data_IF_251594230378
#
_entry.id   IF_251594230378
#
_cell.length_a   1.000
_cell.length_b   1.000
_cell.length_c   1.000
_cell.angle_alpha   90.00
_cell.angle_beta   90.00
_cell.angle_gamma   90.00
#
_symmetry.space_group_name_H-M   'P 1'
#
loop_
_entity.id
_entity.type
_entity.pdbx_description
1 polymer ?
#
# COMPACT_ATOMS: atom_id res chain seq x y z
N UNK A 1 7.99 15.34 20.26
CA UNK A 1 7.47 14.30 19.45
C UNK A 1 8.60 14.04 18.28
N UNK A 2 8.63 13.04 18.41
CA UNK A 2 9.74 12.34 17.23
C UNK A 2 8.97 12.33 16.07
N UNK A 3 9.56 12.22 15.09
CA UNK A 3 9.41 11.97 13.60
C UNK A 3 8.62 10.68 13.58
N UNK A 4 8.63 9.66 13.99
CA UNK A 4 7.56 8.37 13.85
C UNK A 4 6.34 8.78 14.90
N UNK A 5 6.54 9.51 15.54
CA UNK A 5 4.91 10.13 16.22
C UNK A 5 4.49 11.01 15.20
N UNK A 6 4.72 11.91 15.02
CA UNK A 6 4.30 12.44 13.92
C UNK A 6 3.52 12.00 12.65
N UNK A 7 4.76 11.39 12.26
CA UNK A 7 3.88 10.33 10.88
C UNK A 7 2.52 9.28 11.63
N UNK A 8 2.88 8.98 12.63
CA UNK A 8 1.56 8.52 13.30
C UNK A 8 0.49 8.94 13.22
N UNK A 9 0.19 10.16 13.70
CA UNK A 9 -0.27 11.16 13.94
C UNK A 9 -1.46 11.47 12.22
N UNK A 10 -0.06 11.96 11.85
CA UNK A 10 -0.63 12.24 10.38
C UNK A 10 -1.54 11.34 9.55
N UNK A 11 -0.89 9.70 9.91
CA UNK A 11 -1.71 8.59 9.11
C UNK A 11 -2.87 8.17 10.07
N UNK A 12 -3.23 8.67 11.48
CA UNK A 12 -4.58 8.68 12.34
C UNK A 12 -5.33 9.44 11.79
N UNK A 13 -5.06 10.65 11.30
CA UNK A 13 -6.14 11.78 10.91
C UNK A 13 -6.00 11.31 9.41
N UNK A 14 -5.31 11.02 8.28
CA UNK A 14 -5.39 10.42 7.22
C UNK A 14 -6.70 9.54 7.21
N UNK A 15 -6.57 8.49 8.04
CA UNK A 15 -7.18 7.06 8.16
C UNK A 15 -8.72 7.44 8.56
N UNK A 16 -9.31 9.01 9.40
CA UNK A 16 -10.39 9.50 8.91
C UNK A 16 -11.22 9.89 8.42
N UNK A 17 -10.60 10.54 7.22
CA UNK A 17 -10.88 10.81 5.57
C UNK A 17 -11.16 9.63 5.29
N UNK A 18 -10.13 8.57 4.62
CA UNK A 18 -10.16 7.39 4.09
C UNK A 18 -11.34 6.40 4.57
N UNK A 19 -11.45 6.52 5.79
CA UNK A 19 -12.63 5.38 6.25
C UNK A 19 -13.96 5.52 5.38
N UNK A 20 -14.41 6.78 4.92
CA UNK A 20 -15.63 7.16 4.41
C UNK A 20 -15.53 7.58 3.28
N UNK A 21 -14.64 6.94 2.62
CA UNK A 21 -14.39 7.35 1.50
C UNK A 21 -15.24 6.82 0.32
N UNK A 22 -15.45 6.74 -0.32
CA UNK A 22 -15.98 5.32 -1.53
C UNK A 22 -15.46 4.92 -2.39
N UNK A 23 -15.50 3.51 -2.85
CA UNK A 23 -14.94 2.79 -4.04
C UNK A 23 -14.46 3.72 -5.32
N UNK A 24 -15.38 4.68 -5.77
CA UNK A 24 -14.06 5.42 -7.01
C UNK A 24 -13.39 6.17 -6.82
N UNK A 25 -13.91 7.18 -5.62
CA UNK A 25 -12.41 7.91 -4.70
C UNK A 25 -10.77 7.78 -4.18
N UNK A 26 -11.09 5.99 -4.12
CA UNK A 26 -9.74 4.54 -3.76
C UNK A 26 -9.81 4.16 -4.91
N UNK A 27 -10.46 3.90 -5.90
CA UNK A 27 -9.69 3.61 -7.14
C UNK A 27 -9.36 4.67 -8.03
N UNK A 28 -9.82 6.04 -7.87
CA UNK A 28 -9.10 7.07 -8.70
C UNK A 28 -7.60 7.42 -7.90
N UNK A 29 -6.98 7.35 -6.85
CA UNK A 29 -6.66 7.11 -5.79
C UNK A 29 -5.39 5.94 -6.38
N UNK A 30 -5.50 4.85 -6.48
CA UNK A 30 -4.89 3.59 -6.79
C UNK A 30 -4.72 4.42 -8.46
N UNK A 31 -5.15 4.83 -9.19
CA UNK A 31 -4.85 5.00 -10.83
C UNK A 31 -3.84 5.79 -10.57
N UNK A 32 -4.16 6.96 -10.00
CA UNK A 32 -3.16 8.21 -9.44
C UNK A 32 -1.63 8.26 -8.84
N UNK A 33 -1.49 7.09 -8.18
CA UNK A 33 -0.39 5.83 -8.02
C UNK A 33 0.12 5.22 -9.01
N UNK A 34 -0.29 4.53 -10.10
CA UNK A 34 -0.08 3.74 -10.88
C UNK A 34 0.60 5.14 -12.04
N UNK A 35 0.11 5.62 -12.03
CA UNK A 35 0.35 6.75 -13.01
C UNK A 35 1.90 7.13 -12.51
N UNK A 36 1.61 7.68 -11.62
CA UNK A 36 2.75 8.50 -10.78
C UNK A 36 4.15 7.75 -11.03
N UNK A 37 3.87 6.32 -10.86
CA UNK A 37 4.86 5.64 -10.68
C UNK A 37 5.61 5.44 -12.59
N UNK A 38 4.73 5.15 -13.14
CA UNK A 38 4.89 5.37 -14.66
C UNK A 38 6.22 6.76 -14.68
N UNK A 39 4.94 7.55 -14.65
CA UNK A 39 5.75 9.07 -15.31
C UNK A 39 6.77 9.56 -14.54
N UNK A 40 7.60 8.96 -13.37
CA UNK A 40 8.60 9.12 -12.74
C UNK A 40 9.31 8.21 -12.49
N UNK A 41 9.43 6.64 -13.58
CA UNK A 41 10.54 5.51 -13.47
C UNK A 41 11.84 6.10 -13.51
N UNK A 42 12.01 6.68 -14.43
CA UNK A 42 13.66 6.89 -14.35
C UNK A 42 13.90 7.70 -13.40
N UNK A 43 13.62 8.75 -12.39
CA UNK A 43 13.97 9.22 -11.03
C UNK A 43 14.06 8.10 -10.28
N UNK A 44 12.93 6.96 -10.41
CA UNK A 44 12.72 6.14 -9.23
C UNK A 44 13.93 5.06 -9.64
N UNK A 45 14.09 4.83 -10.57
CA UNK A 45 15.74 4.07 -11.01
C UNK A 45 16.92 4.61 -10.70
N UNK A 46 17.06 5.94 -10.88
CA UNK A 46 18.30 6.51 -10.69
C UNK A 46 18.47 6.42 -9.26
N UNK A 47 17.35 7.01 -8.26
CA UNK A 47 17.59 6.70 -6.85
C UNK A 47 17.84 4.93 -6.42
N UNK A 48 17.27 4.34 -7.27
CA UNK A 48 17.60 2.59 -6.49
C UNK A 48 18.90 2.25 -7.34
N UNK A 49 19.49 2.86 -8.00
CA UNK A 49 20.79 2.55 -9.07
C UNK A 49 21.96 2.86 -7.60
N UNK A 50 21.55 4.49 -6.83
CA UNK A 50 22.20 5.03 -5.59
C UNK A 50 22.43 3.88 -4.81
N UNK A 51 21.39 3.23 -4.13
CA UNK A 51 20.83 2.42 -2.86
C UNK A 51 22.00 1.19 -3.65
N UNK A 52 21.36 0.63 -4.98
CA UNK A 52 22.79 -0.71 -5.20
C UNK A 52 24.26 -0.28 -5.17
N UNK A 53 24.37 1.08 -5.30
CA UNK A 53 26.15 1.03 -5.17
C UNK A 53 26.23 1.30 -3.69
N UNK A 54 25.79 2.09 -3.12
CA UNK A 54 25.93 2.19 -1.50
C UNK A 54 25.70 0.04 -0.74
N UNK A 55 24.57 -0.08 -0.90
CA UNK A 55 24.98 -1.52 -0.79
C UNK A 55 25.75 -2.48 -1.06
N UNK A 56 26.14 -2.51 -2.25
CA UNK A 56 27.52 -3.29 -2.90
C UNK A 56 29.06 -2.84 -1.97
N UNK A 57 29.35 -1.17 -1.79
CA UNK A 57 30.14 -1.19 -0.88
C UNK A 57 29.73 -1.78 0.52
N UNK A 58 28.83 -1.41 1.07
CA UNK A 58 28.53 -2.10 2.36
C UNK A 58 28.31 -3.77 2.72
N UNK A 59 28.76 -4.29 1.53
CA UNK A 59 28.94 -5.73 1.40
C UNK A 59 27.70 -6.25 1.29
N UNK A 60 26.46 -5.75 1.04
CA UNK A 60 25.98 -6.44 1.21
C UNK A 60 25.54 -7.76 0.41
N UNK A 61 25.15 -9.25 1.39
CA UNK A 61 24.72 -10.51 0.47
C UNK A 61 24.04 -10.08 -0.59
N UNK A 62 24.32 -11.05 -1.65
CA UNK A 62 24.04 -11.04 -3.57
C UNK A 62 22.24 -11.08 -3.63
N UNK A 63 21.83 -12.10 -2.60
CA UNK A 63 20.29 -12.51 -2.20
C UNK A 63 19.94 -11.03 -2.02
N UNK A 64 20.15 -10.17 -1.11
CA UNK A 64 19.61 -9.09 -0.69
C UNK A 64 19.59 -7.76 -1.37
N UNK A 65 20.86 -7.84 -2.58
CA UNK A 65 21.14 -6.88 -3.82
C UNK A 65 20.20 -7.28 -5.06
N UNK A 66 19.69 -8.55 -4.98
CA UNK A 66 18.56 -8.83 -6.11
C UNK A 66 17.26 -8.30 -5.06
N UNK A 67 16.95 -8.45 -4.52
CA UNK A 67 16.13 -7.89 -3.67
C UNK A 67 15.40 -6.62 -3.60
N UNK A 68 16.87 -6.05 -3.41
CA UNK A 68 16.74 -4.59 -3.39
C UNK A 68 16.88 -3.53 -4.98
N UNK A 69 16.98 -4.39 -5.70
CA UNK A 69 16.91 -3.85 -7.25
C UNK A 69 16.35 -3.89 -8.19
N UNK A 70 15.68 -2.65 -8.48
CA UNK A 70 14.96 -2.36 -8.99
C UNK A 70 15.07 -2.58 -10.98
N UNK A 71 14.52 -2.58 -11.89
CA UNK A 71 14.66 -2.31 -13.45
C UNK A 71 12.79 -1.84 -14.09
N UNK A 72 12.87 -1.81 -14.87
CA UNK A 72 12.03 -1.48 -15.79
C UNK A 72 10.47 -2.16 -15.89
N UNK A 73 11.13 -3.66 -15.36
CA UNK A 73 9.85 -4.47 -15.77
C UNK A 73 9.49 -4.79 -14.54
N UNK A 74 10.32 -4.83 -13.16
CA UNK A 74 9.65 -4.61 -11.81
C UNK A 74 8.87 -3.75 -11.76
N UNK A 75 8.96 -2.53 -11.75
CA UNK A 75 8.02 -1.17 -11.67
C UNK A 75 6.60 -1.60 -12.71
N UNK A 76 6.97 -2.02 -14.24
CA UNK A 76 5.53 -2.10 -14.90
C UNK A 76 4.74 -3.10 -13.98
N UNK A 77 5.29 -4.40 -13.15
CA UNK A 77 4.92 -5.19 -12.24
C UNK A 77 3.94 -4.39 -11.41
N UNK A 78 4.42 -4.04 -11.04
CA UNK A 78 4.34 -3.36 -9.45
C UNK A 78 3.22 -2.49 -9.87
N UNK A 79 3.16 -1.55 -11.09
CA UNK A 79 2.12 -0.26 -11.59
C UNK A 79 0.70 -1.40 -12.08
N UNK A 80 0.86 -2.87 -12.53
CA UNK A 80 -0.04 -3.96 -12.89
C UNK A 80 -0.24 -4.02 -11.56
N UNK A 81 0.11 -4.30 -10.54
CA UNK A 81 -0.27 -4.62 -9.26
C UNK A 81 -1.62 -3.72 -8.74
N UNK A 82 -0.89 -2.62 -8.40
CA UNK A 82 -2.03 -1.39 -8.46
C UNK A 82 -3.18 -1.63 -9.20
N UNK A 83 -3.49 -1.74 -10.34
CA UNK A 83 -3.79 -1.65 -11.16
C UNK A 83 -5.10 -2.85 -11.03
N UNK A 84 -4.59 -3.74 -10.62
CA UNK A 84 -5.02 -5.00 -10.19
C UNK A 84 -6.11 -4.76 -9.10
N UNK A 85 -5.56 -4.56 -7.93
CA UNK A 85 -6.20 -3.48 -6.38
C UNK A 85 -7.34 -2.89 -6.87
N UNK A 86 -7.04 -2.71 -8.08
CA UNK A 86 -8.32 -1.40 -8.14
C UNK A 86 -9.16 -1.93 -9.17
N UNK A 87 -8.72 -3.04 -9.61
CA UNK A 87 -10.46 -3.88 -10.12
C UNK A 87 -10.91 -4.80 -9.30
N UNK A 88 -9.81 -5.16 -8.19
CA UNK A 88 -10.74 -5.58 -6.34
C UNK A 88 -12.06 -5.31 -6.64
N UNK A 89 -13.30 -5.95 -6.02
CA UNK A 89 -14.43 -5.57 -5.17
C UNK A 89 -13.87 -4.47 -4.11
N UNK A 90 -14.42 -3.33 -3.75
CA UNK A 90 -14.21 -2.74 -1.79
C UNK A 90 -14.96 -3.81 -1.90
N UNK A 91 -13.85 -4.49 -0.24
CA UNK A 91 -14.60 -4.83 0.86
C UNK A 91 -15.60 -4.49 1.36
N UNK A 92 -15.29 -3.26 1.92
CA UNK A 92 -15.58 -2.10 2.83
C UNK A 92 -17.35 -1.83 2.85
N UNK A 93 -17.67 -2.45 4.01
CA UNK A 93 -19.35 -1.86 3.81
C UNK A 93 -19.88 -3.33 3.62
N UNK A 94 -19.41 -4.67 2.93
CA UNK A 94 -20.12 -5.67 2.84
C UNK A 94 -20.86 -6.54 3.87
N UNK A 95 -21.95 -6.88 3.88
CA UNK A 95 -22.76 -7.20 4.68
C UNK A 95 -22.28 -9.49 4.97
N UNK A 96 -22.07 -9.48 5.49
CA UNK A 96 -21.47 -10.94 5.71
C UNK A 96 -21.85 -12.16 6.13
N UNK A 97 -23.04 -11.79 6.75
CA UNK A 97 -23.95 -12.37 7.90
C UNK A 97 -24.95 -11.54 8.57
N UNK A 98 -26.29 -11.75 8.46
CA UNK A 98 -27.82 -11.80 8.93
C UNK A 98 -28.12 -12.68 9.70
N UNK A 99 -28.70 -12.04 10.73
CA UNK A 99 -29.47 -13.14 12.14
C UNK A 99 -30.02 -12.38 12.60
N UNK A 100 -31.56 -13.33 12.96
CA UNK A 100 -32.87 -12.55 13.83
C UNK A 100 -32.49 -13.41 14.97
N UNK A 101 -32.57 -12.92 15.97
CA UNK A 101 -32.40 -13.83 17.78
C UNK A 101 -33.73 -13.82 17.95
N UNK A 102 -33.83 -14.59 18.99
CA UNK A 102 -35.20 -15.21 19.26
C UNK A 102 -36.07 -14.16 20.21
N UNK A 103 -35.39 -13.06 20.60
CA UNK A 103 -35.94 -11.66 20.92
C UNK A 103 -36.31 -10.78 19.98
N UNK A 104 -36.75 -11.19 18.70
CA UNK A 104 -36.49 -10.37 17.80
C UNK A 104 -35.58 -9.25 17.11
N UNK A 105 -34.43 -9.18 17.94
CA UNK A 105 -33.29 -8.14 17.66
C UNK A 105 -32.53 -8.97 16.14
N UNK A 106 -31.93 -7.99 14.83
CA UNK A 106 -31.33 -8.57 13.93
C UNK A 106 -30.59 -7.98 13.96
N UNK A 107 -29.09 -8.86 14.19
CA UNK A 107 -27.88 -8.73 14.15
C UNK A 107 -26.99 -9.09 12.64
N UNK A 108 -26.29 -8.18 12.60
CA UNK A 108 -25.62 -7.93 11.25
C UNK A 108 -23.89 -8.07 11.37
N UNK A 109 -23.54 -8.72 10.50
CA UNK A 109 -21.67 -8.75 10.49
C UNK A 109 -21.20 -7.70 9.51
N UNK A 110 -20.27 -6.15 9.56
CA UNK A 110 -20.44 -5.78 8.61
C UNK A 110 -18.94 -5.26 8.00
N UNK A 111 -18.28 -5.55 7.50
CA UNK A 111 -16.74 -5.06 6.94
C UNK A 111 -16.75 -3.91 7.21
N UNK A 112 -15.72 -3.55 7.84
CA UNK A 112 -15.12 -1.82 8.09
C UNK A 112 -13.66 -1.55 8.38
N UNK A 113 -12.87 -0.43 8.22
CA UNK A 113 -11.79 -0.47 7.67
C UNK A 113 -10.91 -0.46 8.96
N UNK A 114 -9.51 -0.81 8.51
CA UNK A 114 -8.49 -1.88 9.91
C UNK A 114 -7.78 -0.43 10.24
N UNK A 115 -7.99 1.06 9.69
CA UNK A 115 -7.25 2.04 10.50
C UNK A 115 -6.04 2.03 10.08
N UNK A 116 -5.07 2.54 10.59
CA UNK A 116 -3.56 2.64 10.21
C UNK A 116 -2.36 1.14 10.36
N UNK A 117 -2.05 0.91 9.63
CA UNK A 117 -1.62 -0.17 9.61
C UNK A 117 0.41 0.28 9.75
N UNK A 118 1.21 -0.50 10.69
CA UNK A 118 2.19 0.04 10.48
C UNK A 118 2.97 -1.01 9.84
N UNK A 119 4.12 -1.16 8.90
CA UNK A 119 4.68 -2.23 8.37
C UNK A 119 6.53 -1.56 8.55
N UNK A 120 6.91 -2.73 8.76
CA UNK A 120 8.69 -3.04 8.98
C UNK A 120 9.27 -3.45 8.15
N UNK A 121 10.00 -3.24 6.89
CA UNK A 121 10.58 -3.63 5.55
C UNK A 121 12.16 -3.45 5.67
N UNK A 122 12.68 -3.87 5.00
CA UNK A 122 14.13 -3.87 5.00
C UNK A 122 14.41 -4.31 3.04
N UNK A 123 15.07 -3.54 2.12
CA UNK A 123 15.90 -4.29 0.91
C UNK A 123 14.67 -5.04 -0.06
N UNK A 124 13.51 -3.91 0.01
CA UNK A 124 12.16 -4.26 -0.51
C UNK A 124 11.77 -3.20 -1.14
N UNK A 125 12.57 -2.59 -1.85
CA UNK A 125 11.40 -1.11 -2.50
C UNK A 125 9.98 -1.54 -2.79
N UNK A 126 9.29 -2.72 -3.64
CA UNK A 126 8.11 -3.15 -3.90
C UNK A 126 7.47 -2.86 -2.48
N UNK A 127 7.88 -2.96 -1.72
CA UNK A 127 7.06 -3.23 -0.42
C UNK A 127 6.68 -1.66 0.00
N UNK A 128 6.99 -0.50 -0.45
CA UNK A 128 6.41 0.88 -0.15
C UNK A 128 5.07 0.97 -1.14
N UNK A 129 5.15 0.49 -1.97
CA UNK A 129 3.80 0.28 -3.17
C UNK A 129 2.53 -0.90 -2.46
N UNK A 130 3.04 -1.78 -2.35
CA UNK A 130 2.43 -3.14 -2.12
C UNK A 130 1.58 -3.21 -0.60
N UNK A 131 2.40 -2.55 -0.12
CA UNK A 131 1.38 -2.24 1.58
C UNK A 131 0.87 -0.66 1.32
#
# INVERSE_FOLDING_TARGET
>A
MTQLEMQGLAAKNASRVLSIAGTAKKNAALEAIASALEARREEILAANQEDMTAAKAAGMRPSLQDRLALDGSRIAGIVDGVRQVAALPDPIGEITKMSTRPNGLVIGKRRVPLGVIGIIYEARPNVTVDA
#
